data_IF_219594142931
#
_entry.id   IF_219594142931
#
_cell.length_a   1.000
_cell.length_b   1.000
_cell.length_c   1.000
_cell.angle_alpha   90.00
_cell.angle_beta   90.00
_cell.angle_gamma   90.00
#
_symmetry.space_group_name_H-M   'P 1'
#
loop_
_entity.id
_entity.type
_entity.pdbx_description
1 polymer ?
#
# COMPACT_ATOMS: atom_id res chain seq x y z
N UNK A 1 -15.26 -13.39 -17.90
CA UNK A 1 -14.32 -13.18 -17.02
C UNK A 1 -14.76 -12.57 -16.16
N UNK A 2 -15.01 -13.69 -15.24
CA UNK A 2 -14.98 -12.84 -14.44
C UNK A 2 -13.86 -12.90 -12.80
N UNK A 3 -13.84 -12.10 -12.78
CA UNK A 3 -12.51 -11.67 -11.08
C UNK A 3 -13.48 -11.49 -10.53
N UNK A 4 -13.18 -12.27 -8.77
CA UNK A 4 -13.79 -12.14 -7.97
C UNK A 4 -14.21 -10.49 -7.09
N UNK A 5 -15.01 -10.42 -6.85
CA UNK A 5 -15.58 -9.02 -6.39
C UNK A 5 -14.54 -8.77 -4.96
N UNK A 6 -13.34 -8.09 -5.00
CA UNK A 6 -13.01 -7.96 -3.36
C UNK A 6 -13.83 -6.72 -2.72
N UNK A 7 -14.66 -6.85 -2.19
CA UNK A 7 -15.23 -5.93 -1.20
C UNK A 7 -14.46 -5.24 -0.08
N UNK A 8 -14.41 -4.49 0.21
CA UNK A 8 -13.59 -3.36 1.47
C UNK A 8 -15.18 -3.01 2.25
N UNK A 9 -15.11 -3.97 3.33
CA UNK A 9 -16.28 -3.16 4.35
C UNK A 9 -15.65 -2.34 4.59
N UNK A 10 -16.45 -0.56 4.64
CA UNK A 10 -16.27 0.09 5.34
C UNK A 10 -14.81 0.73 5.81
N UNK A 11 -14.43 1.18 5.39
CA UNK A 11 -13.55 1.97 5.52
C UNK A 11 -13.54 3.38 4.71
N UNK A 12 -14.22 4.44 5.78
CA UNK A 12 -14.42 6.04 5.23
C UNK A 12 -12.85 6.65 4.71
N UNK A 13 -13.43 6.59 3.06
CA UNK A 13 -12.43 7.71 2.99
C UNK A 13 -11.00 7.77 2.82
N UNK A 14 -10.36 5.94 3.33
CA UNK A 14 -9.46 5.98 3.04
C UNK A 14 -8.44 5.81 1.88
N UNK A 15 -7.92 6.10 1.15
CA UNK A 15 -7.10 5.68 0.27
C UNK A 15 -6.66 4.31 0.41
N UNK A 16 -6.93 3.39 -0.29
CA UNK A 16 -6.53 1.95 -0.36
C UNK A 16 -5.04 1.88 -0.65
N UNK A 17 -4.55 0.83 -0.68
CA UNK A 17 -2.91 0.71 -0.92
C UNK A 17 -2.62 0.58 -2.40
N UNK A 18 -3.83 -0.35 -3.21
CA UNK A 18 -3.77 -0.06 -4.80
C UNK A 18 -4.04 1.79 -4.96
N UNK A 19 -4.79 2.71 -4.92
CA UNK A 19 -5.28 3.79 -4.89
C UNK A 19 -3.88 4.45 -4.60
N UNK A 20 -3.41 4.38 -4.00
CA UNK A 20 -1.88 4.71 -3.20
C UNK A 20 -1.04 5.04 -3.95
N UNK A 21 -0.67 3.98 -4.54
CA UNK A 21 0.04 2.93 -5.57
C UNK A 21 -0.21 3.83 -7.18
N UNK A 22 -1.58 3.88 -7.31
CA UNK A 22 -1.69 3.83 -8.92
C UNK A 22 -1.31 6.11 -8.85
N UNK A 23 -1.65 6.85 -7.80
CA UNK A 23 -0.92 8.19 -7.66
C UNK A 23 0.01 8.16 -7.58
N UNK A 24 0.94 7.34 -6.69
CA UNK A 24 2.62 7.10 -6.94
C UNK A 24 2.95 7.48 -8.13
N UNK A 25 2.27 6.61 -9.08
CA UNK A 25 2.40 6.40 -10.65
C UNK A 25 2.52 7.37 -11.75
N UNK A 26 1.15 8.16 -11.10
CA UNK A 26 0.62 9.48 -11.80
C UNK A 26 1.74 10.45 -11.51
N UNK A 27 2.00 10.81 -10.48
CA UNK A 27 3.15 11.52 -9.82
C UNK A 27 4.24 11.54 -10.21
N UNK A 28 4.51 10.32 -10.66
CA UNK A 28 5.96 9.80 -11.46
C UNK A 28 5.84 10.48 -13.10
N UNK A 29 5.21 9.83 -13.75
CA UNK A 29 4.76 10.48 -14.61
C UNK A 29 4.28 11.68 -15.06
N UNK A 30 3.68 12.72 -14.24
CA UNK A 30 3.97 14.07 -14.42
C UNK A 30 5.16 14.57 -14.45
N UNK A 31 6.30 14.13 -13.08
CA UNK A 31 7.64 14.54 -12.98
C UNK A 31 8.85 14.29 -14.38
N UNK A 32 8.15 13.19 -15.19
CA UNK A 32 9.12 12.57 -15.99
C UNK A 32 8.68 13.42 -16.80
N UNK A 33 7.27 13.73 -17.50
CA UNK A 33 7.04 14.15 -18.42
C UNK A 33 6.60 15.51 -19.17
N UNK A 34 7.16 16.84 -17.99
CA UNK A 34 7.35 17.71 -17.73
C UNK A 34 8.52 18.62 -18.03
N UNK A 35 8.68 18.81 -19.13
CA UNK A 35 9.78 19.68 -19.59
C UNK A 35 10.31 21.13 -18.98
N UNK A 36 9.04 21.89 -18.28
CA UNK A 36 8.90 22.53 -17.58
C UNK A 36 7.95 22.68 -16.45
N UNK A 37 8.13 22.03 -15.68
CA UNK A 37 7.61 21.99 -14.30
C UNK A 37 8.26 22.88 -13.83
N UNK A 38 7.36 23.76 -12.77
CA UNK A 38 8.34 24.79 -11.99
C UNK A 38 8.96 24.25 -10.62
N UNK A 39 9.70 24.85 -9.77
CA UNK A 39 10.35 24.15 -8.78
C UNK A 39 9.15 23.88 -7.41
N UNK A 40 8.57 24.88 -7.40
CA UNK A 40 7.36 24.06 -6.52
C UNK A 40 6.43 23.55 -7.09
N UNK A 41 6.06 23.43 -8.12
CA UNK A 41 5.04 22.40 -8.36
C UNK A 41 5.96 21.00 -8.14
N UNK A 42 7.13 20.47 -8.58
CA UNK A 42 8.34 20.02 -8.39
C UNK A 42 8.16 19.79 -6.47
N UNK A 43 8.22 20.26 -6.04
CA UNK A 43 7.86 20.24 -4.12
C UNK A 43 6.79 19.64 -3.83
N UNK A 44 5.23 20.13 -4.48
CA UNK A 44 4.05 19.48 -4.43
C UNK A 44 4.29 18.04 -4.72
N UNK A 45 4.58 17.81 -5.98
CA UNK A 45 4.88 16.23 -5.99
C UNK A 45 5.63 15.20 -5.11
N UNK A 46 6.56 16.17 -4.65
CA UNK A 46 7.57 15.30 -3.63
C UNK A 46 6.99 15.16 -2.45
N UNK A 47 6.61 15.98 -1.94
CA UNK A 47 5.84 16.27 -0.93
C UNK A 47 5.06 15.33 -0.53
N UNK A 48 3.49 15.28 -1.97
CA UNK A 48 2.78 14.01 -1.51
C UNK A 48 3.17 12.57 -1.97
N UNK A 49 4.09 12.78 -2.63
CA UNK A 49 4.90 11.21 -2.94
C UNK A 49 5.28 10.50 -1.70
N UNK A 50 5.93 11.51 -0.44
CA UNK A 50 6.65 11.55 0.73
C UNK A 50 5.40 10.73 1.29
N UNK A 51 4.09 11.67 1.14
CA UNK A 51 2.78 11.13 2.28
C UNK A 51 2.64 9.58 1.87
N UNK A 52 2.38 9.61 0.76
CA UNK A 52 2.11 7.71 -0.46
C UNK A 52 3.09 7.10 0.65
N UNK A 53 4.02 7.48 0.36
CA UNK A 53 5.11 6.30 0.72
C UNK A 53 5.04 5.64 2.26
N UNK A 54 4.75 7.04 3.26
CA UNK A 54 4.44 6.90 4.74
C UNK A 54 3.10 5.92 4.79
N UNK A 55 2.17 6.43 4.22
CA UNK A 55 1.05 5.39 4.06
C UNK A 55 1.02 4.06 3.85
N UNK A 56 2.17 3.52 2.75
CA UNK A 56 2.46 1.90 2.04
C UNK A 56 2.89 1.64 3.34
N UNK A 57 4.09 2.09 3.52
CA UNK A 57 4.96 1.49 5.15
C UNK A 57 3.86 0.98 6.47
N UNK A 58 3.21 1.94 6.48
CA UNK A 58 2.06 1.52 7.65
C UNK A 58 1.46 0.39 7.34
N UNK A 59 0.65 0.49 5.85
CA UNK A 59 0.06 -0.82 5.66
C UNK A 59 0.63 -2.29 5.12
N UNK A 60 1.99 -2.02 4.60
CA UNK A 60 2.74 -2.79 5.20
C UNK A 60 3.59 -4.13 5.99
N UNK A 61 3.55 -2.53 7.35
CA UNK A 61 3.69 -2.91 8.46
C UNK A 61 2.23 -3.84 9.27
N UNK A 62 1.25 -3.17 8.99
CA UNK A 62 0.07 -4.01 9.44
C UNK A 62 -0.40 -5.42 8.90
N UNK A 63 0.17 -5.36 7.28
CA UNK A 63 -0.33 -6.75 6.57
C UNK A 63 0.67 -7.64 7.61
N UNK A 64 2.17 -7.29 7.76
CA UNK A 64 3.16 -8.44 8.38
C UNK A 64 2.47 -8.49 9.50
N UNK A 65 1.99 -8.41 10.51
CA UNK A 65 1.34 -8.39 11.92
C UNK A 65 0.83 -9.53 11.56
N UNK A 66 -0.35 -9.15 10.79
CA UNK A 66 -1.56 -9.76 10.28
C UNK A 66 -1.01 -11.41 9.84
N UNK A 67 -0.20 -11.38 8.92
CA UNK A 67 0.40 -12.45 8.09
C UNK A 67 1.14 -13.59 9.41
N UNK A 68 2.30 -12.70 10.08
CA UNK A 68 2.98 -13.31 11.24
C UNK A 68 1.28 -14.13 12.36
N UNK A 69 0.52 -13.43 12.45
CA UNK A 69 -0.21 -13.92 13.92
C UNK A 69 -1.21 -15.14 13.36
N UNK A 70 -1.66 -14.76 11.86
CA UNK A 70 -1.45 -16.46 10.92
C UNK A 70 -1.24 -17.65 11.10
N UNK A 71 0.40 -17.30 10.90
CA UNK A 71 1.26 -17.93 10.76
C UNK A 71 1.57 -18.90 12.37
N UNK A 72 1.05 -17.99 13.08
CA UNK A 72 1.43 -18.44 14.38
C UNK A 72 0.21 -19.17 15.15
N UNK A 73 -0.29 -18.78 14.61
CA UNK A 73 -2.25 -19.70 14.97
C UNK A 73 -2.30 -20.81 14.35
N UNK A 74 -1.54 -21.35 12.81
CA UNK A 74 -1.67 -22.57 12.31
C UNK A 74 -0.23 -23.51 12.38
N UNK A 75 0.69 -22.80 12.99
CA UNK A 75 1.70 -23.56 13.75
C UNK A 75 1.39 -23.88 15.06
N UNK A 76 0.83 -23.14 15.65
CA UNK A 76 0.27 -23.67 17.06
C UNK A 76 -0.91 -25.02 16.84
N UNK A 77 -1.77 -24.82 15.63
CA UNK A 77 -2.51 -25.94 15.19
C UNK A 77 -1.94 -27.49 14.83
N UNK A 78 -0.32 -27.11 14.41
CA UNK A 78 0.53 -28.02 13.40
C UNK A 78 0.78 -28.48 15.18
N UNK A 79 0.42 -29.60 15.51
CA UNK A 79 1.31 -30.44 17.12
C UNK A 79 2.40 -30.98 16.75
N UNK A 80 3.84 -30.44 17.19
CA UNK A 80 4.88 -31.28 17.14
C UNK A 80 5.16 -32.56 17.55
N UNK A 81 4.23 -33.23 17.29
CA UNK A 81 4.26 -35.30 17.38
C UNK A 81 4.56 -35.62 15.79
N UNK A 82 6.31 -35.34 16.17
CA UNK A 82 7.24 -36.40 15.85
C UNK A 82 8.59 -36.83 16.22
N UNK A 83 8.78 -38.04 16.74
CA UNK A 83 10.04 -38.21 17.48
C UNK A 83 11.15 -37.41 17.53
#
# INVERSE_FOLDING_TARGET
MSEPSNAPSGESVAESFGQARAEMDQILERIERDRALDVDDLADCVERASALIKFCYERLEKAEVRVRKVTEELGASVRPDED
#
